data_IF_708774308567
#
_entry.id   IF_708774308567
#
_cell.length_a   1.000
_cell.length_b   1.000
_cell.length_c   1.000
_cell.angle_alpha   90.00
_cell.angle_beta   90.00
_cell.angle_gamma   90.00
#
_symmetry.space_group_name_H-M   'P 1'
#
loop_
_entity.id
_entity.type
_entity.pdbx_description
1 polymer ?
#
# COMPACT_ATOMS: atom_id res chain seq x y z
N UNK A 1 1.13 -0.04 -6.49
CA UNK A 1 0.22 0.32 -7.38
C UNK A 1 -0.32 1.77 -6.43
N UNK A 2 -0.88 1.73 -5.65
CA UNK A 2 -1.78 2.90 -4.47
C UNK A 2 -0.92 3.72 -4.32
N UNK A 3 0.53 3.25 -3.34
CA UNK A 3 1.25 4.56 -2.85
C UNK A 3 2.43 4.67 -3.88
N UNK A 4 2.50 4.50 -5.35
CA UNK A 4 2.68 5.14 -6.20
C UNK A 4 1.56 5.99 -7.07
N UNK A 5 0.69 5.34 -7.14
CA UNK A 5 -0.33 6.76 -7.24
C UNK A 5 -0.20 7.54 -6.70
N UNK A 6 0.05 7.57 -5.24
CA UNK A 6 -0.24 8.82 -4.07
C UNK A 6 0.54 9.87 -4.17
N UNK A 7 2.08 8.58 -4.51
CA UNK A 7 3.29 9.26 -5.01
C UNK A 7 3.33 10.55 -6.14
N UNK A 8 3.06 9.84 -7.23
CA UNK A 8 2.59 11.23 -8.54
C UNK A 8 1.69 12.21 -8.02
N UNK A 9 0.28 11.99 -7.24
CA UNK A 9 -0.45 12.73 -7.57
C UNK A 9 0.23 13.89 -6.35
N UNK A 10 0.92 13.23 -4.88
CA UNK A 10 1.46 14.14 -4.17
C UNK A 10 2.15 15.07 -4.78
N UNK A 11 2.95 14.37 -5.65
CA UNK A 11 4.63 15.37 -6.17
C UNK A 11 3.73 16.17 -7.02
N UNK A 12 2.52 16.33 -7.87
CA UNK A 12 1.78 17.47 -8.63
C UNK A 12 0.72 18.48 -7.57
N UNK A 13 0.43 17.92 -6.23
CA UNK A 13 0.12 18.69 -5.03
C UNK A 13 0.74 19.44 -4.37
N UNK A 14 2.13 19.51 -4.30
CA UNK A 14 3.23 19.11 -2.88
C UNK A 14 4.23 19.51 -3.78
N UNK A 15 5.34 19.82 -2.45
CA UNK A 15 6.63 19.54 -2.52
C UNK A 15 7.25 18.38 -1.72
N UNK A 16 7.10 17.99 -2.19
CA UNK A 16 7.80 16.19 -1.67
C UNK A 16 8.93 16.07 -1.63
N UNK A 17 9.13 16.32 -0.12
CA UNK A 17 10.99 16.22 0.26
C UNK A 17 11.54 15.02 0.50
N UNK A 18 10.41 13.75 0.42
CA UNK A 18 11.10 12.54 0.63
C UNK A 18 10.00 11.35 0.25
N UNK A 19 10.48 10.47 0.30
CA UNK A 19 9.73 9.08 0.20
C UNK A 19 10.38 7.98 0.99
N UNK A 20 9.21 7.06 1.58
CA UNK A 20 9.46 6.32 2.97
C UNK A 20 9.09 4.93 2.41
N UNK A 21 9.59 3.82 2.72
CA UNK A 21 9.49 2.65 2.48
C UNK A 21 10.01 1.84 3.99
N UNK A 22 9.37 1.06 4.18
CA UNK A 22 9.54 -0.29 5.44
C UNK A 22 10.09 -1.52 4.93
N UNK A 23 10.97 -2.25 5.08
CA UNK A 23 11.38 -3.26 5.02
C UNK A 23 10.84 -4.39 5.93
N UNK A 24 9.99 -4.10 6.71
CA UNK A 24 9.10 -5.65 7.57
C UNK A 24 9.58 -6.96 7.52
N UNK A 25 9.98 -7.47 6.68
CA UNK A 25 9.99 -9.12 6.43
C UNK A 25 8.73 -9.58 6.06
N UNK A 26 8.21 -8.74 5.13
CA UNK A 26 7.57 -9.21 4.05
C UNK A 26 8.30 -10.17 3.03
N UNK A 27 7.35 -11.47 2.44
CA UNK A 27 7.42 -11.80 0.90
C UNK A 27 7.84 -11.14 0.09
N UNK A 28 7.22 -10.16 0.04
CA UNK A 28 7.09 -9.15 -1.12
C UNK A 28 7.76 -7.94 -1.11
N UNK A 29 8.76 -7.34 0.12
CA UNK A 29 9.26 -6.10 0.26
C UNK A 29 10.27 -7.15 -1.28
N UNK A 30 10.77 -7.28 -1.47
CA UNK A 30 12.56 -7.57 -2.02
C UNK A 30 11.75 -7.34 -3.51
N UNK A 31 10.52 -6.86 -3.62
CA UNK A 31 10.40 -7.08 -4.88
C UNK A 31 9.45 -5.51 -5.24
N UNK A 32 8.91 -5.15 -4.36
CA UNK A 32 8.34 -3.73 -3.81
C UNK A 32 8.97 -3.14 -3.80
N UNK A 33 9.96 -2.78 -2.48
CA UNK A 33 10.80 -1.84 -2.39
C UNK A 33 11.98 -0.83 -3.88
N UNK A 34 12.04 -2.10 -4.88
CA UNK A 34 13.13 -1.62 -5.88
C UNK A 34 11.89 -0.92 -7.07
N UNK A 35 10.80 -1.22 -6.74
CA UNK A 35 9.61 -0.40 -7.47
C UNK A 35 9.74 1.27 -6.94
N UNK A 36 9.26 0.91 -5.58
CA UNK A 36 9.39 1.92 -4.85
C UNK A 36 10.54 2.94 -4.98
N UNK A 37 12.07 2.82 -5.20
CA UNK A 37 13.05 3.60 -4.84
C UNK A 37 13.25 3.58 -7.07
N UNK A 38 12.52 3.12 -7.78
CA UNK A 38 12.58 3.24 -8.97
C UNK A 38 11.83 4.72 -9.07
N UNK A 39 10.44 4.67 -8.86
CA UNK A 39 9.34 5.99 -8.98
C UNK A 39 10.17 7.07 -8.18
N UNK A 40 10.40 6.76 -7.05
CA UNK A 40 10.95 7.99 -6.63
C UNK A 40 12.40 8.40 -7.02
N UNK A 41 13.20 7.94 -8.00
CA UNK A 41 14.58 8.30 -8.85
C UNK A 41 13.72 9.32 -10.06
N UNK A 42 12.59 8.82 -10.53
CA UNK A 42 12.02 8.66 -12.11
C UNK A 42 11.57 10.66 -11.55
N UNK A 43 10.80 10.38 -10.16
CA UNK A 43 10.31 11.96 -10.30
C UNK A 43 11.51 12.61 -9.20
N UNK A 44 12.61 12.50 -8.87
CA UNK A 44 13.75 13.36 -8.31
C UNK A 44 13.51 13.68 -6.94
N UNK A 45 13.14 12.08 -6.37
CA UNK A 45 12.39 12.32 -4.82
C UNK A 45 13.71 11.59 -4.01
N UNK A 46 14.19 11.66 -3.18
CA UNK A 46 14.67 10.97 -1.91
C UNK A 46 13.70 10.21 -1.40
N UNK A 47 14.30 9.14 -1.57
CA UNK A 47 13.90 7.67 -1.06
C UNK A 47 14.59 7.18 -0.30
N UNK A 48 13.99 6.45 0.80
CA UNK A 48 14.69 5.71 2.58
C UNK A 48 14.24 4.51 2.63
N UNK A 49 14.90 4.33 2.92
CA UNK A 49 13.80 2.56 3.38
C UNK A 49 14.53 2.25 5.07
N UNK A 50 13.47 1.92 5.49
CA UNK A 50 13.36 1.83 7.18
C UNK A 50 13.11 0.28 7.30
N UNK A 51 14.26 -0.72 8.15
CA UNK A 51 14.08 -2.08 8.61
C UNK A 51 13.58 -1.98 9.66
N UNK A 52 12.84 -2.82 9.67
CA UNK A 52 11.65 -3.39 10.98
C UNK A 52 11.71 -4.40 11.12
N UNK A 53 13.01 -5.18 11.12
CA UNK A 53 13.49 -6.55 11.57
C UNK A 53 12.50 -7.37 12.96
N UNK A 54 12.24 -6.74 13.78
CA UNK A 54 11.28 -7.22 15.04
C UNK A 54 9.82 -7.44 14.71
N UNK A 55 9.23 -7.16 13.62
CA UNK A 55 7.93 -7.32 12.85
C UNK A 55 7.61 -9.45 12.39
N UNK A 56 8.63 -9.51 11.85
CA UNK A 56 8.88 -10.76 11.19
C UNK A 56 9.13 -12.22 12.71
N UNK A 57 9.79 -11.44 13.65
CA UNK A 57 9.94 -11.93 14.78
C UNK A 57 8.77 -12.02 15.71
N UNK A 58 7.98 -11.23 15.91
CA UNK A 58 6.98 -10.55 16.91
C UNK A 58 5.92 -10.87 16.72
N UNK A 59 5.54 -10.64 15.45
CA UNK A 59 4.25 -10.81 14.92
C UNK A 59 3.56 -12.11 13.74
N UNK A 60 2.06 -12.48 13.81
CA UNK A 60 2.11 -13.83 13.11
C UNK A 60 1.32 -13.05 11.85
N UNK A 61 1.69 -13.19 10.42
CA UNK A 61 0.83 -12.92 9.31
C UNK A 61 1.46 -14.44 8.41
N UNK A 62 0.77 -14.32 7.51
CA UNK A 62 0.88 -15.25 6.23
C UNK A 62 2.11 -13.75 5.27
N UNK A 63 1.50 -12.81 5.41
CA UNK A 63 2.58 -11.72 4.65
C UNK A 63 4.27 -12.04 5.00
N UNK A 64 4.56 -12.53 6.80
CA UNK A 64 6.21 -12.11 6.49
C UNK A 64 6.43 -13.67 6.08
N UNK A 65 7.79 -13.66 6.04
CA UNK A 65 8.52 -14.50 5.68
C UNK A 65 8.35 -15.85 6.68
N UNK A 66 8.32 -15.58 7.95
CA UNK A 66 8.36 -16.89 8.84
C UNK A 66 6.64 -17.11 8.92
N UNK A 67 6.08 -16.72 8.16
CA UNK A 67 4.74 -16.94 8.25
C UNK A 67 4.03 -18.07 7.04
N UNK A 68 3.10 -18.55 7.24
CA UNK A 68 2.40 -19.74 5.92
C UNK A 68 2.11 -19.34 4.77
N UNK A 69 1.66 -19.96 4.05
CA UNK A 69 1.73 -19.71 2.58
C UNK A 69 0.54 -18.57 2.03
N UNK A 70 0.47 -17.65 1.44
CA UNK A 70 -0.41 -16.49 0.67
C UNK A 70 -1.93 -17.30 0.51
N UNK A 71 -2.66 -16.80 1.26
CA UNK A 71 -4.04 -17.30 0.77
C UNK A 71 -4.27 -16.72 -0.77
N UNK A 72 -5.40 -17.85 -1.35
CA UNK A 72 -5.45 -17.08 -3.04
C UNK A 72 -7.10 -16.82 -2.48
N UNK A 73 -7.67 -16.21 -3.94
CA UNK A 73 -9.52 -15.87 -3.91
C UNK A 73 -9.34 -14.21 -3.67
N UNK A 74 -10.33 -14.32 -3.85
CA UNK A 74 -10.83 -12.44 -3.72
C UNK A 74 -10.67 -11.92 -2.57
N UNK A 75 -10.07 -10.54 -2.46
CA UNK A 75 -9.59 -9.46 -1.47
C UNK A 75 -9.94 -9.65 -0.24
N UNK A 76 -11.45 -9.43 -0.41
CA UNK A 76 -12.65 -9.26 0.57
C UNK A 76 -12.91 -10.62 1.29
N UNK A 77 -12.51 -11.28 0.86
CA UNK A 77 -12.78 -13.01 1.69
C UNK A 77 -12.04 -13.34 3.12
N UNK A 78 -12.63 -14.66 3.82
CA UNK A 78 -12.23 -14.31 4.88
C UNK A 78 -10.77 -15.00 5.56
N UNK A 79 -10.20 -15.58 4.04
CA UNK A 79 -8.90 -16.01 4.30
C UNK A 79 -8.12 -15.32 4.29
N UNK A 80 -8.19 -13.88 3.78
CA UNK A 80 -7.37 -12.48 3.76
C UNK A 80 -7.18 -11.98 5.04
N UNK A 81 -7.79 -12.02 6.31
CA UNK A 81 -7.20 -12.16 7.59
C UNK A 81 -6.21 -12.52 7.85
N UNK A 82 -5.85 -13.87 7.23
CA UNK A 82 -4.55 -14.23 7.33
C UNK A 82 -3.50 -13.41 7.10
N UNK A 83 -3.27 -12.48 6.05
CA UNK A 83 -2.69 -11.22 6.01
C UNK A 83 -2.18 -10.28 6.46
N UNK A 84 -3.06 -10.30 7.63
CA UNK A 84 -3.20 -9.09 8.58
C UNK A 84 -1.71 -8.99 8.97
N UNK A 85 -0.54 -7.94 9.12
CA UNK A 85 -0.16 -7.79 10.46
C UNK A 85 -0.43 -6.76 11.41
N UNK A 86 -0.14 -7.44 12.48
CA UNK A 86 -0.66 -6.75 13.22
C UNK A 86 -0.48 -5.26 13.46
N UNK A 87 -1.78 -4.40 13.74
CA UNK A 87 -1.42 -2.73 13.61
C UNK A 87 0.40 -1.98 12.95
N UNK A 88 -0.29 -2.68 12.02
CA UNK A 88 1.29 -2.42 11.13
C UNK A 88 1.44 -0.82 10.51
N UNK A 89 0.09 -0.70 10.16
CA UNK A 89 0.02 0.79 9.57
C UNK A 89 0.15 1.68 11.02
N UNK A 90 -0.24 1.30 12.03
CA UNK A 90 0.37 2.63 13.27
C UNK A 90 1.83 2.39 13.31
N UNK A 91 2.23 1.84 13.55
CA UNK A 91 3.84 1.56 13.68
C UNK A 91 4.83 2.26 12.96
N UNK A 92 4.06 2.01 11.47
CA UNK A 92 5.04 2.26 10.35
C UNK A 92 4.21 4.43 10.16
N UNK A 93 3.07 4.91 10.87
CA UNK A 93 3.06 6.06 10.60
C UNK A 93 3.51 7.31 11.98
N UNK A 94 3.85 6.36 13.58
CA UNK A 94 4.80 6.54 14.15
C UNK A 94 5.88 7.10 13.68
N UNK A 95 6.52 5.97 13.33
CA UNK A 95 7.99 6.37 12.57
C UNK A 95 8.08 7.78 11.43
N UNK A 96 6.99 7.17 10.75
CA UNK A 96 6.86 8.33 9.72
C UNK A 96 6.59 9.94 9.62
N UNK A 97 6.06 9.76 11.07
CA UNK A 97 5.59 11.11 11.78
C UNK A 97 6.76 11.86 12.21
N UNK A 98 7.61 11.00 13.30
CA UNK A 98 8.87 11.81 13.42
C UNK A 98 10.09 12.49 12.62
N UNK A 99 9.72 11.35 11.75
CA UNK A 99 10.79 11.64 10.53
C UNK A 99 10.00 12.51 9.57
N UNK A 100 9.14 13.00 9.34
CA UNK A 100 8.16 14.00 8.76
C UNK A 100 8.54 15.20 9.37
N UNK A 101 8.74 15.46 11.19
CA UNK A 101 8.73 16.57 11.67
C UNK A 101 10.57 16.63 11.29
N UNK A 102 11.39 15.89 11.52
CA UNK A 102 12.50 16.08 11.24
C UNK A 102 13.45 16.72 10.10
N UNK A 103 12.36 16.01 9.05
CA UNK A 103 12.72 16.60 7.75
C UNK A 103 11.96 18.04 7.61
N UNK A 104 11.67 18.83 8.56
CA UNK A 104 10.31 20.27 8.64
C UNK A 104 9.55 20.11 7.23
N UNK A 105 8.74 18.83 7.51
CA UNK A 105 7.70 18.54 6.48
C UNK A 105 6.44 18.80 7.55
N UNK A 106 5.33 18.86 6.06
CA UNK A 106 4.22 19.53 6.92
C UNK A 106 3.15 18.51 7.79
N UNK A 107 3.55 17.26 6.63
CA UNK A 107 3.00 16.32 6.43
C UNK A 107 3.16 14.95 5.88
N UNK A 108 2.27 14.05 6.32
CA UNK A 108 3.02 12.69 5.39
C UNK A 108 1.44 12.41 4.98
N UNK A 109 1.77 11.61 3.35
CA UNK A 109 0.61 10.78 2.77
C UNK A 109 0.88 9.62 3.20
N UNK A 110 -0.53 8.33 2.72
CA UNK A 110 -0.76 6.77 3.19
C UNK A 110 -1.98 7.07 1.94
N UNK A 111 -1.58 5.72 1.30
CA UNK A 111 -2.43 5.44 0.48
C UNK A 111 -2.93 4.50 0.40
N UNK A 112 -3.56 4.60 2.03
CA UNK A 112 -4.90 3.69 2.22
C UNK A 112 -6.23 4.04 1.59
N UNK A 113 -7.25 3.30 1.30
CA UNK A 113 -8.30 2.99 0.69
C UNK A 113 -9.54 2.14 1.25
N UNK A 114 -10.44 2.56 0.77
CA UNK A 114 -11.63 1.84 0.92
C UNK A 114 -11.86 0.45 0.75
N UNK A 115 -11.09 -0.08 -0.10
CA UNK A 115 -10.80 -1.60 -0.68
C UNK A 115 -10.23 -2.59 0.60
N UNK A 116 -10.04 -1.83 1.59
CA UNK A 116 -8.85 -2.26 2.59
C UNK A 116 -9.66 -2.62 4.02
N UNK A 117 -10.58 -1.55 3.93
CA UNK A 117 -11.41 -1.55 5.01
C UNK A 117 -11.97 -2.46 5.85
N UNK A 118 -12.19 -3.58 4.49
CA UNK A 118 -12.93 -5.43 4.93
C UNK A 118 -12.66 -5.91 5.68
N UNK A 119 -10.69 -5.98 5.55
CA UNK A 119 -9.57 -6.86 5.86
C UNK A 119 -8.99 -6.07 6.93
N UNK A 120 -8.09 -4.51 6.81
CA UNK A 120 -7.26 -4.19 7.34
C UNK A 120 -8.30 -3.19 8.89
N UNK A 121 -7.86 -3.57 9.69
CA UNK A 121 -8.36 -2.45 10.41
C UNK A 121 -7.95 -0.86 10.46
N UNK A 122 -6.24 -1.01 10.16
CA UNK A 122 -5.75 -0.45 10.25
C UNK A 122 -6.00 0.78 9.44
N UNK A 123 -6.61 0.22 7.99
CA UNK A 123 -7.01 0.96 6.82
C UNK A 123 -7.78 2.00 7.00
N UNK A 124 -9.03 1.85 8.09
CA UNK A 124 -10.17 2.24 8.35
C UNK A 124 -10.24 3.56 8.32
N UNK A 125 -11.28 4.32 8.11
CA UNK A 125 -11.50 5.98 8.11
C UNK A 125 -11.32 6.25 9.19
N UNK A 126 -12.18 5.62 10.43
CA UNK A 126 -12.27 5.96 12.18
C UNK A 126 -10.79 5.41 12.85
N UNK A 127 -10.03 4.40 12.06
CA UNK A 127 -8.35 4.35 12.96
C UNK A 127 -7.53 5.45 12.54
N UNK A 128 -7.46 6.00 10.73
CA UNK A 128 -6.80 6.41 10.20
C UNK A 128 -7.08 8.62 10.61
N UNK A 129 -8.55 8.69 10.63
CA UNK A 129 -8.72 9.93 11.80
C UNK A 129 -7.71 9.87 13.00
N UNK A 130 -8.32 8.58 13.74
CA UNK A 130 -7.93 8.66 15.29
C UNK A 130 -6.07 8.99 14.77
N UNK A 131 -5.65 8.35 14.36
CA UNK A 131 -4.02 8.43 14.15
C UNK A 131 -3.22 9.62 13.84
N UNK A 132 -4.32 10.41 12.86
CA UNK A 132 -3.93 11.68 12.12
C UNK A 132 -4.16 12.51 13.22
N UNK A 133 -5.16 12.54 13.96
CA UNK A 133 -5.31 13.65 15.56
C UNK A 133 -4.30 13.26 16.32
N UNK A 134 -3.58 11.56 16.56
CA UNK A 134 -2.15 11.73 17.52
C UNK A 134 -1.11 12.30 16.90
N UNK A 135 -1.10 12.14 15.74
CA UNK A 135 0.01 12.53 14.59
C UNK A 135 0.58 14.18 15.35
N UNK A 136 -0.48 14.65 15.22
CA UNK A 136 -1.08 16.05 15.24
C UNK A 136 -0.35 16.45 16.29
N UNK A 137 -1.32 16.17 17.25
CA UNK A 137 -1.02 16.30 18.76
C UNK A 137 0.10 15.94 19.38
N UNK A 138 1.41 15.06 18.68
CA UNK A 138 2.08 14.27 19.05
C UNK A 138 2.94 14.80 18.34
N UNK A 139 3.20 15.64 17.40
CA UNK A 139 4.40 16.33 16.62
C UNK A 139 4.65 18.03 17.23
N UNK A 140 5.59 18.40 17.38
CA UNK A 140 5.78 19.70 17.75
C UNK A 140 5.23 20.58 16.86
N UNK A 141 5.10 20.80 15.49
CA UNK A 141 5.08 21.13 14.35
C UNK A 141 3.84 20.74 13.50
N UNK A 142 3.19 20.39 14.45
CA UNK A 142 1.55 19.68 13.87
C UNK A 142 1.40 19.06 12.35
N UNK A 143 1.81 17.82 12.70
CA UNK A 143 2.14 17.26 11.07
C UNK A 143 1.17 16.47 10.78
N UNK A 144 0.47 16.94 9.75
CA UNK A 144 -0.52 16.46 9.07
C UNK A 144 -0.61 15.51 8.57
N UNK A 145 -1.31 13.80 8.56
CA UNK A 145 -1.98 12.91 7.89
C UNK A 145 -3.22 13.10 6.21
N UNK A 146 -2.39 13.29 5.61
CA UNK A 146 -2.73 13.10 4.33
C UNK A 146 -3.50 12.03 3.83
N UNK A 147 -4.64 11.63 3.06
CA UNK A 147 -4.99 10.03 3.06
C UNK A 147 -6.28 10.36 1.80
N UNK A 148 -5.48 10.56 0.88
CA UNK A 148 -6.29 11.23 -0.63
C UNK A 148 -6.63 10.25 -1.16
N UNK A 149 -6.78 8.34 -0.84
CA UNK A 149 -7.88 7.78 -1.46
C UNK A 149 -8.64 6.80 -0.11
N UNK A 150 -8.72 7.59 1.00
CA UNK A 150 -9.44 7.10 1.69
C UNK A 150 -10.80 6.60 1.78
N UNK A 151 -11.28 7.44 0.45
CA UNK A 151 -12.71 7.03 0.41
C UNK A 151 -13.03 6.20 -1.06
N UNK A 152 -11.58 6.15 -1.58
CA UNK A 152 -11.75 5.21 -3.14
C UNK A 152 -11.79 3.69 -2.88
N UNK A 153 -12.49 3.51 -4.69
CA UNK A 153 -12.34 2.18 -4.91
C UNK A 153 -10.93 2.08 -4.96
N UNK A 154 -10.30 0.62 -5.62
CA UNK A 154 -8.85 0.61 -6.18
C UNK A 154 -9.16 1.00 -7.91
N UNK A 155 -10.22 0.56 -8.73
CA UNK A 155 -10.62 1.50 -9.81
C UNK A 155 -10.01 2.98 -10.12
N UNK A 156 -10.93 3.81 -9.03
CA UNK A 156 -10.89 5.16 -8.79
C UNK A 156 -9.19 5.34 -8.75
N UNK A 157 -9.15 4.55 -8.18
CA UNK A 157 -7.30 4.96 -8.06
C UNK A 157 -6.25 4.65 -9.19
N UNK A 158 -6.64 3.58 -9.74
CA UNK A 158 -5.96 3.30 -11.13
C UNK A 158 -6.39 4.59 -11.98
N UNK A 159 -7.19 5.06 -12.44
CA UNK A 159 -7.61 6.61 -13.15
C UNK A 159 -6.95 7.56 -12.64
N UNK A 160 -6.88 7.61 -11.10
CA UNK A 160 -5.86 8.65 -10.52
C UNK A 160 -4.49 8.74 -11.28
N UNK A 161 -4.04 7.05 -11.37
CA UNK A 161 -3.12 7.00 -11.42
C UNK A 161 -2.58 7.38 -13.00
N UNK A 162 -3.36 6.86 -13.66
CA UNK A 162 -3.54 6.92 -15.31
C UNK A 162 -3.71 8.73 -15.70
N UNK A 163 -4.43 9.56 -14.61
CA UNK A 163 -4.28 11.07 -14.79
C UNK A 163 -3.07 11.44 -14.92
N UNK A 164 -2.03 10.84 -13.46
CA UNK A 164 -0.86 11.59 -13.12
C UNK A 164 0.31 10.97 -13.97
N UNK A 165 0.23 10.28 -15.44
CA UNK A 165 1.53 9.85 -15.74
C UNK A 165 2.03 7.93 -14.83
N UNK A 166 1.54 7.75 -14.21
CA UNK A 166 2.14 6.12 -13.47
C UNK A 166 2.32 5.32 -14.86
N UNK A 167 3.33 5.05 -15.01
CA UNK A 167 3.34 3.75 -15.16
C UNK A 167 3.31 2.30 -14.53
N UNK A 168 2.47 1.89 -14.40
CA UNK A 168 1.66 1.19 -14.07
C UNK A 168 2.38 -0.64 -14.12
N UNK A 169 2.89 -0.58 -15.53
CA UNK A 169 4.03 -1.89 -15.58
C UNK A 169 5.10 -1.92 -14.84
N UNK A 170 5.46 -0.92 -14.41
CA UNK A 170 6.84 -0.46 -13.15
C UNK A 170 6.47 -0.51 -12.11
N UNK A 171 5.19 -1.36 -11.42
CA UNK A 171 4.95 -1.19 -10.22
C UNK A 171 4.08 -2.64 -9.76
N UNK A 172 4.54 -2.84 -8.25
CA UNK A 172 4.28 -4.60 -7.82
C UNK A 172 3.48 -4.73 -6.69
N UNK A 173 2.57 -5.66 -6.93
CA UNK A 173 1.54 -5.62 -5.10
C UNK A 173 1.12 -7.57 -5.37
N UNK A 174 2.04 -8.15 -5.76
CA UNK A 174 1.62 -9.32 -5.61
C UNK A 174 2.45 -10.09 -4.43
N UNK A 175 1.49 -10.24 -3.35
CA UNK A 175 2.14 -10.79 -2.34
C UNK A 175 2.73 -11.91 -2.20
N UNK A 176 2.66 -13.25 -3.04
CA UNK A 176 3.48 -13.98 -3.00
C UNK A 176 5.54 -13.35 -3.33
N UNK A 177 5.82 -12.23 -3.32
CA UNK A 177 7.19 -11.91 -3.84
C UNK A 177 7.38 -12.42 -4.88
N UNK A 178 6.97 -13.04 -5.85
CA UNK A 178 7.53 -13.53 -6.95
C UNK A 178 8.14 -12.91 -8.09
N UNK A 179 8.77 -13.17 -8.95
CA UNK A 179 9.32 -12.22 -9.76
C UNK A 179 8.46 -11.82 -10.81
N UNK A 180 6.92 -12.68 -11.39
CA UNK A 180 5.88 -12.30 -12.22
C UNK A 180 4.92 -12.45 -11.39
N UNK A 181 3.56 -11.54 -11.18
CA UNK A 181 2.58 -11.62 -10.49
C UNK A 181 2.09 -12.99 -10.45
N UNK A 182 1.59 -13.65 -9.66
CA UNK A 182 1.05 -15.26 -9.66
C UNK A 182 -0.50 -15.08 -9.90
N UNK A 183 -1.11 -14.17 -10.07
CA UNK A 183 -2.80 -13.96 -10.77
C UNK A 183 -3.57 -14.51 -9.47
N UNK A 184 -3.65 -14.85 -8.52
CA UNK A 184 -4.33 -15.79 -7.96
C UNK A 184 -4.26 -14.90 -6.21
N UNK A 185 -3.51 -14.50 -5.81
CA UNK A 185 -3.37 -13.94 -4.37
C UNK A 185 -4.56 -12.59 -4.54
N UNK A 186 -4.93 -11.88 -2.97
CA UNK A 186 -5.75 -11.32 -3.03
C UNK A 186 -5.65 -10.27 -3.38
N UNK A 187 -4.39 -9.68 -3.83
CA UNK A 187 -4.04 -8.20 -4.02
C UNK A 187 -3.71 -8.35 -5.77
N UNK A 188 -3.24 -9.67 -6.44
CA UNK A 188 -3.16 -9.48 -7.53
C UNK A 188 -4.51 -10.02 -8.28
N UNK A 189 -5.62 -10.26 -7.67
CA UNK A 189 -7.15 -10.54 -7.95
C UNK A 189 -7.67 -9.13 -8.19
N UNK A 190 -7.85 -8.47 -6.63
CA UNK A 190 -7.79 -7.12 -6.88
C UNK A 190 -7.63 -5.91 -7.63
N UNK A 191 -6.35 -6.15 -8.06
CA UNK A 191 -5.51 -5.68 -9.17
C UNK A 191 -6.27 -5.91 -10.41
N UNK A 192 -6.36 -6.82 -10.72
CA UNK A 192 -7.11 -7.77 -11.83
C UNK A 192 -8.64 -6.19 -12.71
N UNK A 193 -8.98 -6.66 -10.89
CA UNK A 193 -10.44 -6.41 -10.77
C UNK A 193 -10.58 -4.65 -10.99
N UNK A 194 -9.72 -3.87 -10.37
CA UNK A 194 -9.47 -2.57 -9.98
C UNK A 194 -8.76 -2.23 -11.92
N UNK A 195 -8.19 -2.81 -12.72
CA UNK A 195 -8.09 -2.24 -14.05
C UNK A 195 -9.44 -2.71 -15.09
N UNK A 196 -10.16 -3.44 -14.68
CA UNK A 196 -11.27 -3.78 -15.46
C UNK A 196 -12.63 -3.06 -14.74
N UNK A 197 -12.60 -2.43 -13.76
CA UNK A 197 -13.68 -1.66 -13.39
C UNK A 197 -12.96 0.25 -13.90
N UNK A 198 -11.75 0.34 -13.81
CA UNK A 198 -11.62 1.61 -14.71
C UNK A 198 -11.46 1.36 -15.98
N UNK A 199 -11.75 0.72 -16.51
CA UNK A 199 -11.75 0.63 -18.61
C UNK A 199 -10.19 0.53 -18.69
N UNK A 200 -9.21 0.39 -17.80
CA UNK A 200 -7.94 0.68 -18.66
C UNK A 200 -7.28 -0.73 -18.82
N UNK A 201 -6.56 -0.92 -19.30
CA UNK A 201 -5.64 -2.30 -19.75
C UNK A 201 -4.76 -2.45 -18.67
N UNK A 202 -4.35 -3.72 -17.90
CA UNK A 202 -3.72 -3.71 -16.88
C UNK A 202 -2.39 -4.27 -17.98
N UNK A 203 -0.91 -3.33 -18.02
CA UNK A 203 -0.36 -4.05 -18.29
C UNK A 203 0.86 -4.95 -17.73
N UNK A 204 0.28 -5.50 -15.96
CA UNK A 204 1.46 -6.80 -15.51
C UNK A 204 0.58 -8.19 -16.26
N UNK A 205 1.94 -8.27 -16.21
CA UNK A 205 2.29 -9.96 -16.89
C UNK A 205 1.34 -10.88 -15.13
N UNK A 206 0.68 -11.46 -15.60
CA UNK A 206 0.42 -12.90 -14.57
C UNK A 206 0.71 -14.42 -15.06
N UNK A 207 0.95 -15.11 -14.34
CA UNK A 207 1.30 -16.62 -13.96
C UNK A 207 0.18 -17.26 -14.37
N UNK A 208 -0.75 -16.80 -13.90
CA UNK A 208 -2.19 -17.32 -13.93
C UNK A 208 -3.40 -16.27 -14.09
N UNK A 209 -3.89 -16.70 -15.64
CA UNK A 209 -5.10 -15.81 -16.12
C UNK A 209 -6.59 -16.31 -16.21
N UNK A 210 -6.81 -17.25 -15.03
CA UNK A 210 -7.90 -17.68 -14.66
C UNK A 210 -8.94 -16.87 -14.51
N UNK A 211 -10.33 -17.02 -14.71
CA UNK A 211 -10.90 -16.18 -14.25
C UNK A 211 -11.31 -16.04 -12.81
N UNK A 212 -11.32 -14.43 -12.60
CA UNK A 212 -11.83 -13.96 -11.49
C UNK A 212 -12.56 -14.53 -10.45
N UNK A 213 -12.41 -14.45 -8.96
CA UNK A 213 -13.18 -15.68 -8.28
C UNK A 213 -14.30 -14.43 -7.76
N UNK A 214 -15.48 -14.40 -7.92
CA UNK A 214 -16.46 -13.70 -7.01
C UNK A 214 -16.67 -13.38 -5.99
N UNK A 215 -16.79 -12.10 -5.70
CA UNK A 215 -16.80 -11.22 -4.43
C UNK A 215 -17.69 -11.99 -3.80
N UNK A 216 -17.41 -12.16 -1.88
CA UNK A 216 -18.15 -13.12 -1.08
C UNK A 216 -18.96 -11.96 -0.82
N UNK A 217 -20.09 -13.26 -0.89
CA UNK A 217 -21.67 -12.86 -0.34
C UNK A 217 -21.34 -11.66 1.18
N UNK A 218 -21.78 -10.59 1.08
CA UNK A 218 -21.84 -9.99 2.48
C UNK A 218 -23.16 -10.53 3.05
N UNK A 219 -23.24 -11.25 4.39
CA UNK A 219 -24.02 -11.91 5.18
C UNK A 219 -24.36 -10.01 6.32
#
# INVERSE_FOLDING_TARGET
MDSVSALYRAKTEHQVVAALSFNYGSKHNPREIPFAKLHADLLGIRHQVINLDFIDKLFTSALLASGGDIPEGHYQADNMKQTVVPFRNAIMLSIAAGWAESLEAEGLVIAAHSGDHAIYPDCREAFMKAMGEAIKEGTYAGVKLLRPFIAMNKGSIVLEGVKYGVDFGKTYSCYKGGEVHCGKCGTCVERREAFLDAHVIDPTVYLSSEALPSAPIKK
#
